data_IF_410177405975
#
_entry.id   IF_410177405975
#
_cell.length_a   1.000
_cell.length_b   1.000
_cell.length_c   1.000
_cell.angle_alpha   90.00
_cell.angle_beta   90.00
_cell.angle_gamma   90.00
#
_symmetry.space_group_name_H-M   'P 1'
#
loop_
_entity.id
_entity.type
_entity.pdbx_description
1 polymer ?
#
# COMPACT_ATOMS: atom_id res chain seq x y z
N UNK A 1 -7.67 -9.19 29.53
CA UNK A 1 -7.06 -10.27 28.97
C UNK A 1 -5.80 -10.75 29.12
N UNK A 2 -4.71 -11.60 29.57
CA UNK A 2 -3.45 -11.54 28.58
C UNK A 2 -2.62 -11.08 27.05
N UNK A 3 -3.92 -11.45 26.70
CA UNK A 3 -3.64 -11.50 24.91
C UNK A 3 -2.95 -10.26 24.50
N UNK A 4 -3.86 -8.79 25.50
CA UNK A 4 -3.75 -7.43 25.04
C UNK A 4 -2.53 -6.83 25.47
N UNK A 5 -2.17 -7.44 27.06
CA UNK A 5 -1.06 -6.67 27.73
C UNK A 5 0.20 -7.73 27.48
N UNK A 6 0.47 -8.51 27.06
CA UNK A 6 1.26 -10.14 26.47
C UNK A 6 1.54 -10.35 25.31
N UNK A 7 1.04 -10.95 25.07
CA UNK A 7 0.78 -11.48 23.18
C UNK A 7 0.99 -9.75 22.29
N UNK A 8 0.02 -8.80 22.53
CA UNK A 8 0.42 -7.92 21.67
C UNK A 8 1.81 -6.71 21.56
N UNK A 9 2.02 -6.89 22.61
CA UNK A 9 3.24 -5.84 22.87
C UNK A 9 4.40 -7.14 22.21
N UNK A 10 5.03 -8.23 22.47
CA UNK A 10 5.81 -9.13 21.61
C UNK A 10 5.56 -9.38 20.15
N UNK A 11 4.16 -9.76 19.62
CA UNK A 11 3.97 -9.47 18.40
C UNK A 11 3.65 -7.89 17.74
N UNK A 12 4.21 -6.99 18.57
CA UNK A 12 4.39 -5.59 17.36
C UNK A 12 5.20 -5.88 16.33
N UNK A 13 5.93 -5.92 16.32
CA UNK A 13 6.82 -6.18 15.19
C UNK A 13 6.58 -6.56 13.89
N UNK A 14 6.13 -8.14 14.06
CA UNK A 14 5.23 -9.44 13.44
C UNK A 14 4.13 -8.40 12.69
N UNK A 15 3.02 -7.80 13.69
CA UNK A 15 1.79 -7.12 13.37
C UNK A 15 1.91 -5.98 12.52
N UNK A 16 3.32 -5.29 12.86
CA UNK A 16 3.41 -3.84 11.95
C UNK A 16 3.86 -4.59 11.01
N UNK A 17 4.63 -5.37 10.44
CA UNK A 17 5.08 -6.06 8.91
C UNK A 17 3.91 -6.46 7.96
N UNK A 18 3.45 -7.59 8.83
CA UNK A 18 2.23 -7.77 8.06
C UNK A 18 0.92 -6.63 7.79
N UNK A 19 0.56 -5.76 8.31
CA UNK A 19 -0.17 -4.78 8.39
C UNK A 19 0.57 -3.69 7.08
N UNK A 20 1.67 -3.52 6.67
CA UNK A 20 2.72 -3.09 5.87
C UNK A 20 2.60 -3.76 4.99
N UNK A 21 2.43 -4.87 4.39
CA UNK A 21 2.20 -5.72 3.66
C UNK A 21 1.17 -6.11 2.80
N UNK A 22 0.18 -5.79 3.55
CA UNK A 22 -1.50 -6.16 3.35
C UNK A 22 -1.98 -4.10 2.79
N UNK A 23 -1.41 -3.37 3.53
CA UNK A 23 -1.76 -1.59 2.88
C UNK A 23 -0.53 -1.73 1.62
N UNK A 24 0.47 -2.34 1.42
CA UNK A 24 0.82 -1.97 0.56
C UNK A 24 0.24 -3.17 -0.98
N UNK A 25 -0.11 -4.42 -0.75
CA UNK A 25 -1.09 -5.08 -1.71
C UNK A 25 -1.98 -4.45 -1.78
N UNK A 26 -2.93 -4.56 -0.92
CA UNK A 26 -4.43 -3.88 -1.34
C UNK A 26 -4.21 -2.13 -2.02
N UNK A 27 -3.05 -1.30 -2.13
CA UNK A 27 -3.00 -0.01 -2.52
C UNK A 27 -2.94 -0.44 -3.78
N UNK A 28 -2.51 -1.80 -4.14
CA UNK A 28 -1.69 -2.31 -5.78
C UNK A 28 -3.25 -3.13 -6.74
N UNK A 29 -3.85 -3.30 -5.88
CA UNK A 29 -4.74 -4.64 -5.83
C UNK A 29 -5.96 -3.43 -7.12
N UNK A 30 -5.69 -3.66 -8.60
CA UNK A 30 -6.38 -3.35 -9.67
C UNK A 30 -7.79 -3.94 -9.96
N UNK A 31 -7.99 -5.43 -9.99
CA UNK A 31 -8.88 -5.89 -10.04
C UNK A 31 -10.44 -6.09 -9.23
N UNK A 32 -10.04 -5.93 -7.76
CA UNK A 32 -11.36 -5.68 -7.04
C UNK A 32 -11.50 -4.09 -6.85
N UNK A 33 -10.56 -3.38 -7.07
CA UNK A 33 -11.10 -1.50 -7.62
C UNK A 33 -11.87 -1.58 -8.64
N UNK A 34 -11.39 -2.08 -10.15
CA UNK A 34 -12.15 -2.18 -11.04
C UNK A 34 -13.81 -2.64 -10.97
N UNK A 35 -13.69 -3.75 -9.74
CA UNK A 35 -14.96 -3.82 -9.87
C UNK A 35 -15.55 -3.27 -8.84
N UNK A 36 -15.10 -2.66 -7.91
CA UNK A 36 -15.68 -2.13 -6.79
C UNK A 36 -15.92 -0.59 -6.45
N UNK A 37 -15.46 0.02 -8.44
CA UNK A 37 -15.31 1.35 -8.42
C UNK A 37 -16.84 2.20 -8.57
N UNK A 38 -16.58 2.88 -7.12
CA UNK A 38 -18.18 3.86 -7.53
C UNK A 38 -17.98 5.23 -8.62
N UNK A 39 -19.16 5.65 -8.93
CA UNK A 39 -19.07 6.53 -9.78
C UNK A 39 -18.38 7.93 -8.95
N UNK A 40 -17.54 8.48 -10.56
CA UNK A 40 -16.48 9.62 -10.36
C UNK A 40 -15.35 9.83 -9.35
N UNK A 41 -15.19 8.15 -9.05
CA UNK A 41 -13.75 7.87 -8.27
C UNK A 41 -12.87 7.02 -9.15
N UNK A 42 -11.73 7.73 -9.36
CA UNK A 42 -10.54 6.50 -9.74
C UNK A 42 -9.12 6.41 -8.54
N UNK A 43 -9.03 5.19 -8.25
CA UNK A 43 -7.67 4.60 -7.68
C UNK A 43 -6.81 5.37 -8.23
N UNK A 44 -5.63 5.79 -7.42
CA UNK A 44 -4.15 5.53 -8.20
C UNK A 44 -4.05 4.56 -9.47
N UNK A 45 -4.22 2.86 -8.82
CA UNK A 45 -3.99 1.94 -9.67
C UNK A 45 -4.52 2.55 -10.84
N UNK A 46 -6.14 2.73 -10.92
CA UNK A 46 -7.10 2.31 -11.85
C UNK A 46 -6.59 3.51 -12.73
N UNK A 47 -5.99 4.63 -11.96
CA UNK A 47 -5.38 5.79 -13.05
C UNK A 47 -4.54 5.41 -13.68
N UNK A 48 -3.33 5.17 -13.19
CA UNK A 48 -1.74 4.46 -14.26
C UNK A 48 -2.29 3.40 -15.11
N UNK A 49 -3.51 2.46 -14.86
CA UNK A 49 -3.67 1.42 -15.71
C UNK A 49 -4.55 2.13 -17.03
N UNK A 50 -5.61 3.09 -16.55
CA UNK A 50 -6.04 3.97 -17.73
C UNK A 50 -5.27 4.66 -18.64
N UNK A 51 -4.26 5.39 -17.77
CA UNK A 51 -3.62 6.24 -18.66
C UNK A 51 -2.31 5.75 -19.54
N UNK A 52 -1.63 4.57 -19.04
CA UNK A 52 -0.85 3.57 -19.75
C UNK A 52 -1.56 2.63 -20.68
N UNK A 53 -2.93 2.49 -20.63
CA UNK A 53 -3.59 1.50 -21.39
C UNK A 53 -3.85 2.79 -22.91
N UNK A 54 -4.37 4.26 -22.32
CA UNK A 54 -4.48 5.36 -22.90
C UNK A 54 -2.92 5.48 -24.09
N UNK A 55 -1.60 4.98 -23.79
CA UNK A 55 -0.47 4.94 -24.48
C UNK A 55 0.03 6.62 -23.97
N UNK A 56 -0.74 7.32 -22.60
CA UNK A 56 -0.37 8.39 -22.26
C UNK A 56 0.40 8.23 -20.79
N UNK A 57 1.99 7.64 -21.10
CA UNK A 57 2.74 7.00 -20.25
C UNK A 57 3.26 8.28 -19.36
N UNK A 58 3.57 9.75 -20.17
CA UNK A 58 3.94 10.58 -18.78
C UNK A 58 3.07 11.39 -17.76
N UNK A 59 1.47 11.20 -18.28
CA UNK A 59 0.63 11.20 -17.14
C UNK A 59 0.47 10.12 -16.44
N UNK A 60 0.70 8.77 -16.87
CA UNK A 60 0.88 7.76 -15.52
C UNK A 60 1.80 7.81 -14.96
N UNK A 61 3.06 8.61 -15.02
CA UNK A 61 3.98 8.44 -14.34
C UNK A 61 4.01 9.17 -13.04
N UNK A 62 3.87 10.26 -12.76
CA UNK A 62 2.91 10.94 -11.85
C UNK A 62 1.83 9.99 -10.99
N UNK A 63 1.07 9.50 -11.45
CA UNK A 63 0.32 8.68 -10.52
C UNK A 63 0.66 7.18 -9.96
N UNK A 64 1.94 6.84 -10.71
CA UNK A 64 2.47 5.58 -10.88
C UNK A 64 3.92 6.17 -9.36
N UNK A 65 4.25 6.78 -9.63
CA UNK A 65 5.29 7.66 -8.78
C UNK A 65 4.67 7.55 -7.23
N UNK A 66 3.47 7.81 -7.49
CA UNK A 66 2.85 8.15 -5.89
C UNK A 66 2.54 6.57 -5.32
N UNK A 67 2.23 6.07 -6.19
CA UNK A 67 1.59 4.45 -5.40
C UNK A 67 3.83 4.31 -4.87
N UNK A 68 4.44 4.77 -5.74
CA UNK A 68 5.88 4.02 -4.75
C UNK A 68 6.51 4.54 -3.81
N UNK A 69 6.07 5.50 -3.62
CA UNK A 69 6.56 6.28 -2.62
C UNK A 69 5.49 6.12 -1.44
N UNK A 70 4.43 5.82 -1.50
CA UNK A 70 3.76 5.55 -0.58
C UNK A 70 3.36 4.23 0.19
N UNK A 71 4.02 3.65 -1.30
CA UNK A 71 4.61 2.05 -0.72
C UNK A 71 6.03 1.79 0.27
N UNK A 72 6.65 2.28 -0.68
CA UNK A 72 8.40 2.86 -0.16
C UNK A 72 8.52 3.47 1.52
N UNK A 73 7.99 4.39 1.29
CA UNK A 73 8.16 5.36 3.03
C UNK A 73 7.85 4.41 3.91
N UNK A 74 6.51 3.29 4.09
CA UNK A 74 6.25 2.91 5.81
C UNK A 74 7.47 1.48 5.26
N UNK A 75 7.42 1.11 3.98
CA UNK A 75 8.59 0.07 4.05
C UNK A 75 9.67 0.25 4.62
N UNK A 76 10.77 1.39 4.89
CA UNK A 76 11.69 1.95 4.74
C UNK A 76 11.76 2.55 6.33
N UNK A 77 10.55 3.01 7.10
CA UNK A 77 10.23 3.17 8.38
C UNK A 77 10.30 1.77 9.01
N UNK A 78 9.43 1.03 9.00
CA UNK A 78 9.64 -0.56 9.65
C UNK A 78 10.90 -1.26 9.31
N UNK A 79 11.73 -1.58 7.99
CA UNK A 79 13.07 -1.52 8.11
C UNK A 79 14.00 -0.40 9.03
N UNK A 80 13.47 0.38 9.15
CA UNK A 80 14.69 1.40 9.99
C UNK A 80 14.11 1.00 11.69
N UNK A 81 12.81 0.43 11.83
CA UNK A 81 12.38 0.08 13.52
C UNK A 81 13.05 -1.02 13.67
N UNK A 82 12.83 -2.08 13.08
CA UNK A 82 13.16 -3.58 12.92
C UNK A 82 15.32 -3.50 13.02
N UNK A 83 15.79 -2.76 12.35
CA UNK A 83 17.17 -2.37 12.93
C UNK A 83 17.03 -1.40 14.10
N UNK A 84 16.65 -0.96 14.93
CA UNK A 84 16.29 -0.49 16.06
C UNK A 84 16.17 -1.34 17.34
N UNK A 85 15.39 -2.39 17.03
CA UNK A 85 15.33 -2.96 18.10
C UNK A 85 15.89 -4.61 18.11
#
# INVERSE_FOLDING_TARGET
GAVLRVELPLARGSLLTAFLLVFVDTMKELPATLIVRPFDFDTLAVRVYSLAADERLAEASTSALLIVVAGLLPVLALTRALRRA
#
